data_IF_134690605437
#
_entry.id   IF_134690605437
#
_cell.length_a   1.000
_cell.length_b   1.000
_cell.length_c   1.000
_cell.angle_alpha   90.00
_cell.angle_beta   90.00
_cell.angle_gamma   90.00
#
_symmetry.space_group_name_H-M   'P 1'
#
loop_
_entity.id
_entity.type
_entity.pdbx_description
1 polymer ?
#
# COMPACT_ATOMS: atom_id res chain seq x y z
N UNK A 1 14.68 -8.42 -1.79
CA UNK A 1 13.25 -8.53 -2.73
C UNK A 1 13.12 -7.51 -2.20
N UNK A 2 12.78 -6.98 -3.47
CA UNK A 2 12.69 -5.64 -3.66
C UNK A 2 11.10 -4.85 -2.84
N UNK A 3 10.99 -3.90 -2.38
CA UNK A 3 9.47 -3.08 -1.62
C UNK A 3 9.01 -2.40 -2.92
N UNK A 4 7.66 -3.35 -2.85
CA UNK A 4 6.81 -2.90 -3.63
C UNK A 4 6.42 -1.33 -3.51
N UNK A 5 6.06 -0.49 -4.90
CA UNK A 5 6.26 1.11 -5.16
C UNK A 5 5.17 1.61 -5.21
N UNK A 6 4.13 2.37 -4.92
CA UNK A 6 3.06 3.08 -5.12
C UNK A 6 3.42 4.56 -5.28
N UNK A 7 3.56 5.49 -6.18
CA UNK A 7 3.89 6.57 -6.57
C UNK A 7 5.05 7.17 -5.57
N UNK A 8 6.17 6.16 -5.96
CA UNK A 8 7.61 6.13 -5.64
C UNK A 8 7.24 6.66 -3.91
N UNK A 9 6.19 5.91 -3.31
CA UNK A 9 6.35 5.21 -1.66
C UNK A 9 6.48 4.11 -1.89
N UNK A 10 7.56 3.45 -0.61
CA UNK A 10 7.32 1.96 -0.26
C UNK A 10 5.91 1.86 0.37
N UNK A 11 5.92 0.48 -0.03
CA UNK A 11 4.41 -0.31 0.08
C UNK A 11 4.48 -1.48 0.48
N UNK A 12 3.84 -2.41 1.91
CA UNK A 12 3.39 -3.20 2.03
C UNK A 12 2.10 -3.57 1.27
N UNK A 13 1.50 -4.47 0.47
CA UNK A 13 0.60 -5.08 -0.12
C UNK A 13 0.18 -6.63 0.66
N UNK A 14 -1.25 -6.61 1.00
CA UNK A 14 -1.68 -7.92 2.19
C UNK A 14 -3.18 -8.04 1.59
N UNK A 15 -3.66 -9.31 0.76
CA UNK A 15 -4.37 -9.65 0.82
C UNK A 15 -5.61 -10.10 1.83
N UNK A 16 -6.31 -9.53 2.70
CA UNK A 16 -7.12 -9.50 3.37
C UNK A 16 -8.58 -10.23 2.74
N UNK A 17 -9.23 -11.43 3.31
CA UNK A 17 -10.34 -12.26 2.71
C UNK A 17 -11.60 -11.35 1.66
N UNK A 18 -11.03 -10.92 1.17
CA UNK A 18 -12.22 -10.53 -0.17
C UNK A 18 -11.39 -9.03 -0.44
N UNK A 19 -10.69 -8.42 0.10
CA UNK A 19 -9.63 -7.38 -0.32
C UNK A 19 -8.44 -7.20 -0.03
N UNK A 20 -7.70 -5.80 -0.31
CA UNK A 20 -6.33 -5.69 -0.27
C UNK A 20 -6.36 -4.85 1.32
N UNK A 21 -5.14 -4.62 1.77
CA UNK A 21 -4.19 -3.78 2.90
C UNK A 21 -3.20 -3.57 2.34
N UNK A 22 -3.27 -1.83 2.47
CA UNK A 22 -1.88 -1.62 1.20
C UNK A 22 -1.58 -0.90 2.52
N UNK A 23 -0.40 -0.80 3.40
CA UNK A 23 0.80 -0.26 4.09
C UNK A 23 1.69 1.00 3.25
N UNK A 24 1.76 2.44 3.41
CA UNK A 24 2.95 2.85 3.09
C UNK A 24 4.09 2.87 4.25
N UNK A 25 4.74 3.05 3.83
CA UNK A 25 6.30 3.35 4.76
C UNK A 25 6.68 4.77 4.10
N UNK A 26 7.82 4.76 5.17
CA UNK A 26 8.70 6.36 4.41
C UNK A 26 9.53 6.28 3.67
N UNK A 27 9.45 7.41 2.78
CA UNK A 27 10.34 7.04 1.01
C UNK A 27 11.86 7.49 1.81
N UNK A 28 12.10 8.20 3.18
CA UNK A 28 13.39 8.37 2.87
C UNK A 28 14.25 6.87 3.31
N UNK A 29 15.59 6.79 2.38
CA UNK A 29 16.47 5.45 2.40
C UNK A 29 16.84 5.18 3.69
N UNK A 30 16.97 6.28 4.61
CA UNK A 30 17.70 6.51 6.16
C UNK A 30 16.87 6.46 6.90
N UNK A 31 15.19 6.33 7.09
CA UNK A 31 14.22 6.80 7.38
C UNK A 31 14.86 5.77 8.93
N UNK A 32 14.88 6.31 10.26
CA UNK A 32 15.18 5.53 11.37
C UNK A 32 14.42 4.45 11.71
N UNK A 33 13.21 4.45 11.13
CA UNK A 33 12.34 2.94 11.18
C UNK A 33 11.61 2.94 9.45
N UNK A 34 12.65 2.21 8.80
CA UNK A 34 12.17 2.23 7.32
C UNK A 34 10.61 1.51 7.18
N UNK A 35 10.23 0.46 8.11
CA UNK A 35 9.52 -0.38 8.18
C UNK A 35 8.09 0.52 8.54
N UNK A 36 8.17 1.81 9.62
CA UNK A 36 6.86 2.83 9.63
C UNK A 36 5.41 2.36 9.05
N UNK A 37 4.78 2.51 9.91
CA UNK A 37 3.35 2.40 9.11
C UNK A 37 2.86 4.27 8.90
N UNK A 38 2.91 5.03 7.59
CA UNK A 38 2.88 5.95 7.43
C UNK A 38 1.26 6.25 7.58
N UNK A 39 1.07 5.82 6.65
CA UNK A 39 -0.58 5.51 6.55
C UNK A 39 -1.25 4.06 6.25
N UNK A 40 -2.07 3.86 6.05
CA UNK A 40 -2.43 2.11 5.57
C UNK A 40 -4.14 2.43 4.69
N UNK A 41 -4.35 1.88 3.57
CA UNK A 41 -5.63 2.04 3.38
C UNK A 41 -6.41 0.58 3.27
N UNK A 42 -7.69 0.11 3.55
CA UNK A 42 -8.03 -1.02 3.59
C UNK A 42 -8.69 -0.64 2.50
N UNK A 43 -8.78 -1.55 1.02
CA UNK A 43 -9.52 -1.46 -0.07
C UNK A 43 -10.73 -2.80 -0.42
N UNK A 44 -11.92 -3.05 -0.02
CA UNK A 44 -12.41 -4.02 -0.13
C UNK A 44 -12.65 -4.42 -1.73
N UNK A 45 -13.54 -5.83 -2.24
CA UNK A 45 -13.91 -5.99 -3.26
C UNK A 45 -14.07 -4.84 -4.05
N UNK A 46 -15.14 -3.55 -3.80
CA UNK A 46 -16.41 -2.70 -4.72
C UNK A 46 -15.54 -1.88 -4.56
N UNK A 47 -14.83 -1.60 -3.94
CA UNK A 47 -13.54 -0.31 -4.13
C UNK A 47 -12.31 -0.25 -5.23
N UNK A 48 -11.88 -2.02 -5.25
CA UNK A 48 -11.21 -1.64 -6.33
C UNK A 48 -12.03 -2.29 -7.69
N UNK A 49 -13.00 -2.48 -7.44
CA UNK A 49 -14.16 -2.44 -8.85
C UNK A 49 -14.21 -0.75 -9.46
N UNK A 50 -14.36 0.13 -8.22
CA UNK A 50 -14.61 1.33 -8.60
C UNK A 50 -13.27 1.78 -9.23
N UNK A 51 -12.40 1.65 -8.51
CA UNK A 51 -11.03 1.96 -9.04
C UNK A 51 -10.49 1.41 -10.50
N UNK A 52 -10.70 0.16 -10.68
CA UNK A 52 -10.67 -0.34 -11.99
C UNK A 52 -11.70 0.88 -12.97
N UNK A 53 -12.96 0.81 -13.17
CA UNK A 53 -13.44 1.75 -13.41
C UNK A 53 -12.92 3.13 -14.04
N UNK A 54 -12.10 3.79 -13.33
CA UNK A 54 -11.42 4.76 -13.42
C UNK A 54 -10.60 5.03 -13.94
N UNK A 55 -9.48 3.96 -14.67
CA UNK A 55 -8.98 4.00 -16.01
C UNK A 55 -9.08 3.11 -16.74
#
# INVERSE_FOLDING_TARGET
>A
MAKEEIGGRPVSITKDNGGIKIVFHPIAKAAKHPDAVVFSVKLSKTDLEKLKKAF
#
